data_IF_517139195786
#
_entry.id   IF_517139195786
#
_cell.length_a   1.000
_cell.length_b   1.000
_cell.length_c   1.000
_cell.angle_alpha   90.00
_cell.angle_beta   90.00
_cell.angle_gamma   90.00
#
_symmetry.space_group_name_H-M   'P 1'
#
loop_
_entity.id
_entity.type
_entity.pdbx_description
1 polymer ?
#
# COMPACT_ATOMS: atom_id res chain seq x y z
N UNK A 1 0.32 -79.99 -64.13
CA UNK A 1 0.22 -80.32 -63.00
C UNK A 1 1.52 -79.88 -62.07
N UNK A 2 1.06 -78.33 -61.93
CA UNK A 2 2.31 -78.12 -60.43
C UNK A 2 1.70 -76.45 -60.55
N UNK A 3 1.43 -76.35 -59.08
CA UNK A 3 0.61 -75.19 -58.69
C UNK A 3 1.07 -73.93 -58.06
N UNK A 4 0.22 -73.00 -58.77
CA UNK A 4 0.88 -71.60 -58.26
C UNK A 4 0.50 -71.01 -56.97
N UNK A 5 1.25 -71.38 -56.24
CA UNK A 5 1.03 -70.78 -54.64
C UNK A 5 0.71 -69.27 -54.68
N UNK A 6 -0.51 -68.91 -54.02
CA UNK A 6 -1.45 -67.97 -53.81
C UNK A 6 -0.51 -67.36 -52.38
N UNK A 7 -0.32 -66.02 -53.19
CA UNK A 7 0.51 -65.48 -52.31
C UNK A 7 -1.04 -64.58 -50.94
N UNK A 8 -0.55 -64.74 -50.02
CA UNK A 8 -1.73 -64.56 -48.80
C UNK A 8 -1.42 -63.13 -48.91
N UNK A 9 -2.13 -62.45 -49.46
CA UNK A 9 -2.45 -60.48 -49.03
C UNK A 9 -2.47 -60.60 -47.73
N UNK A 10 -1.51 -59.59 -46.88
CA UNK A 10 -2.03 -59.39 -45.47
C UNK A 10 -3.05 -58.25 -45.24
N UNK A 11 -4.07 -58.94 -44.91
CA UNK A 11 -4.94 -58.04 -44.41
C UNK A 11 -5.28 -57.15 -43.52
N UNK A 12 -4.74 -55.98 -43.89
CA UNK A 12 -4.07 -54.81 -42.53
C UNK A 12 -5.64 -54.62 -42.00
N UNK A 13 -5.99 -55.23 -40.96
CA UNK A 13 -6.97 -54.74 -40.24
C UNK A 13 -6.72 -53.52 -39.20
N UNK A 14 -7.26 -52.67 -39.58
CA UNK A 14 -7.20 -51.38 -38.82
C UNK A 14 -8.07 -51.54 -37.48
N UNK A 15 -7.07 -51.96 -36.61
CA UNK A 15 -7.85 -51.98 -34.75
C UNK A 15 -7.85 -50.71 -34.09
N UNK A 16 -9.10 -50.40 -34.50
CA UNK A 16 -10.13 -48.91 -34.21
C UNK A 16 -9.87 -49.21 -32.33
N UNK A 17 -8.96 -48.93 -31.85
CA UNK A 17 -8.86 -49.15 -30.41
C UNK A 17 -10.11 -47.86 -29.84
N UNK A 18 -11.03 -48.58 -29.36
CA UNK A 18 -12.07 -47.51 -28.48
C UNK A 18 -11.31 -47.43 -27.16
N UNK A 19 -10.38 -46.18 -26.98
CA UNK A 19 -9.11 -45.74 -25.76
C UNK A 19 -11.00 -45.16 -24.97
N UNK A 20 -11.05 -45.35 -23.90
CA UNK A 20 -11.66 -45.19 -22.45
C UNK A 20 -11.65 -43.48 -22.65
N UNK A 21 -12.75 -42.53 -22.80
CA UNK A 21 -13.01 -41.49 -23.29
C UNK A 21 -11.92 -40.50 -22.82
N UNK A 22 -11.33 -39.39 -23.40
CA UNK A 22 -10.42 -38.68 -22.79
C UNK A 22 -11.03 -37.97 -21.65
N UNK A 23 -11.01 -37.52 -20.61
CA UNK A 23 -11.17 -37.09 -19.54
C UNK A 23 -10.87 -35.67 -19.67
N UNK A 24 -12.52 -34.84 -20.04
CA UNK A 24 -12.20 -33.40 -19.81
C UNK A 24 -11.78 -32.80 -18.41
N UNK A 25 -10.83 -32.06 -18.09
CA UNK A 25 -10.25 -31.43 -17.23
C UNK A 25 -10.28 -29.94 -17.64
N UNK A 26 -10.73 -29.00 -16.04
CA UNK A 26 -9.94 -27.74 -16.73
C UNK A 26 -8.48 -27.48 -16.91
N UNK A 27 -8.51 -26.51 -17.92
CA UNK A 27 -6.67 -26.27 -18.37
C UNK A 27 -6.15 -25.79 -17.17
N UNK A 28 -7.13 -24.87 -16.17
CA UNK A 28 -6.37 -24.30 -14.89
C UNK A 28 -7.22 -24.31 -13.95
N UNK A 29 -6.72 -24.91 -12.75
CA UNK A 29 -7.83 -24.90 -11.62
C UNK A 29 -6.63 -24.48 -10.70
N UNK A 30 -7.45 -23.51 -9.65
CA UNK A 30 -6.46 -23.21 -8.11
C UNK A 30 -7.38 -22.68 -7.36
N UNK A 31 -6.89 -23.14 -5.94
CA UNK A 31 -8.14 -22.94 -4.96
C UNK A 31 -7.65 -21.50 -4.70
N UNK A 32 -8.97 -20.83 -4.31
CA UNK A 32 -9.29 -19.60 -3.53
C UNK A 32 -8.93 -19.94 -2.06
N UNK A 33 -8.23 -18.59 -1.76
CA UNK A 33 -8.00 -18.26 -0.44
C UNK A 33 -8.26 -17.08 0.25
N UNK A 34 -8.92 -16.80 1.73
CA UNK A 34 -9.07 -15.43 1.94
C UNK A 34 -7.53 -15.18 2.47
N UNK A 35 -6.74 -13.85 2.47
CA UNK A 35 -5.15 -13.46 2.96
C UNK A 35 -5.34 -13.26 4.18
N UNK A 36 -6.89 -13.08 4.57
CA UNK A 36 -6.88 -12.75 6.33
C UNK A 36 -8.38 -12.91 6.47
N UNK A 37 -8.07 -13.75 7.66
CA UNK A 37 -9.56 -14.46 8.15
C UNK A 37 -10.22 -12.95 8.95
N UNK A 38 -11.64 -13.63 8.89
CA UNK A 38 -13.27 -12.56 8.48
C UNK A 38 -14.18 -13.45 8.63
N UNK A 39 -15.42 -12.65 9.06
CA UNK A 39 -16.32 -13.22 8.75
C UNK A 39 -17.24 -13.06 7.46
N UNK A 40 -17.33 -13.93 6.08
CA UNK A 40 -18.28 -13.65 5.08
C UNK A 40 -19.36 -12.78 5.25
N UNK A 41 -19.11 -11.61 4.91
CA UNK A 41 -20.56 -10.49 4.63
C UNK A 41 -21.36 -10.57 3.93
N UNK A 42 -20.72 -10.99 2.65
CA UNK A 42 -21.59 -11.11 1.21
C UNK A 42 -21.02 -11.36 -0.05
N UNK A 43 -21.63 -12.48 -0.67
CA UNK A 43 -21.50 -12.88 -1.77
C UNK A 43 -21.60 -11.72 -2.84
N UNK A 44 -19.97 -11.87 -3.81
CA UNK A 44 -20.45 -11.42 -4.68
C UNK A 44 -21.01 -11.38 -6.26
N UNK A 45 -21.39 -10.07 -6.94
CA UNK A 45 -22.53 -9.99 -8.08
C UNK A 45 -21.81 -10.02 -9.08
N UNK A 46 -21.97 -10.78 -10.19
CA UNK A 46 -21.95 -10.68 -12.19
C UNK A 46 -23.49 -10.27 -12.59
N UNK A 47 -22.89 -8.82 -12.76
CA UNK A 47 -24.01 -8.42 -13.18
C UNK A 47 -25.18 -8.27 -12.21
N UNK A 48 -26.17 -8.86 -12.66
CA UNK A 48 -27.46 -8.86 -11.75
C UNK A 48 -27.50 -10.28 -10.51
N UNK A 49 -26.64 -11.59 -11.24
CA UNK A 49 -26.83 -12.40 -10.41
C UNK A 49 -25.81 -12.73 -9.61
N UNK A 50 -25.82 -12.93 -8.44
CA UNK A 50 -24.98 -13.70 -7.38
C UNK A 50 -24.17 -14.49 -7.66
N UNK A 51 -23.00 -14.75 -6.84
CA UNK A 51 -21.65 -15.85 -7.98
C UNK A 51 -22.04 -16.99 -7.22
N UNK A 52 -21.94 -18.27 -7.95
CA UNK A 52 -22.45 -19.57 -7.04
C UNK A 52 -21.72 -20.20 -8.21
N UNK A 53 -21.57 -21.60 -8.01
CA UNK A 53 -21.14 -22.57 -8.98
C UNK A 53 -21.83 -22.66 -10.05
N UNK A 54 -20.67 -22.68 -11.20
CA UNK A 54 -21.02 -22.22 -12.35
C UNK A 54 -21.06 -21.09 -13.34
N UNK A 55 -20.67 -20.02 -12.07
CA UNK A 55 -20.89 -18.22 -12.44
C UNK A 55 -19.89 -18.51 -13.56
N UNK A 56 -19.68 -17.88 -14.19
CA UNK A 56 -18.01 -17.60 -14.92
C UNK A 56 -17.75 -15.76 -14.87
N UNK A 57 -16.53 -15.83 -13.74
CA UNK A 57 -15.70 -14.51 -13.19
C UNK A 57 -15.02 -14.20 -14.32
N UNK A 58 -14.92 -12.61 -14.19
CA UNK A 58 -13.43 -12.15 -14.36
C UNK A 58 -12.50 -12.01 -13.14
N UNK A 59 -11.21 -11.91 -14.11
CA UNK A 59 -9.92 -11.55 -12.90
C UNK A 59 -10.57 -10.60 -12.23
N UNK A 60 -10.37 -10.50 -11.20
CA UNK A 60 -10.47 -8.90 -10.01
C UNK A 60 -11.61 -9.30 -9.69
N UNK A 61 -12.60 -10.00 -10.27
CA UNK A 61 -14.29 -9.50 -9.87
C UNK A 61 -14.13 -10.30 -8.15
N UNK A 62 -14.99 -9.42 -7.46
CA UNK A 62 -15.21 -9.36 -5.93
C UNK A 62 -16.26 -10.75 -5.94
N UNK A 63 -15.57 -11.52 -5.50
CA UNK A 63 -16.38 -13.08 -5.06
C UNK A 63 -16.77 -12.94 -3.67
N UNK A 64 -16.31 -12.78 -2.74
CA UNK A 64 -17.25 -12.41 -1.46
C UNK A 64 -16.66 -11.14 -0.72
N UNK A 65 -17.10 -10.27 0.28
CA UNK A 65 -16.57 -9.73 0.77
C UNK A 65 -17.28 -9.96 2.56
N UNK A 66 -15.65 -9.87 3.36
CA UNK A 66 -15.48 -10.30 4.22
C UNK A 66 -15.15 -9.40 5.24
N UNK A 67 -16.02 -8.77 6.07
CA UNK A 67 -16.01 -7.98 7.78
C UNK A 67 -15.03 -8.83 8.43
N UNK A 68 -14.42 -8.11 9.02
CA UNK A 68 -12.77 -8.12 9.51
C UNK A 68 -13.35 -7.21 11.01
N UNK A 69 -13.91 -6.69 11.78
CA UNK A 69 -13.98 -5.59 12.61
C UNK A 69 -12.75 -5.17 13.36
N UNK A 70 -11.60 -6.26 13.60
CA UNK A 70 -10.40 -6.01 13.99
C UNK A 70 -9.71 -5.02 13.16
N UNK A 71 -9.39 -4.97 11.95
CA UNK A 71 -8.87 -3.92 10.94
C UNK A 71 -9.77 -2.87 10.77
N UNK A 72 -10.91 -2.92 11.19
CA UNK A 72 -11.76 -1.43 11.42
C UNK A 72 -11.38 -1.09 12.63
N UNK A 73 -11.25 -1.77 13.75
CA UNK A 73 -10.77 -0.58 14.99
C UNK A 73 -9.10 -0.37 14.64
N UNK A 74 -8.20 -1.10 14.16
CA UNK A 74 -6.82 -0.78 13.82
C UNK A 74 -6.32 0.21 12.89
N UNK A 75 -7.38 0.38 11.79
CA UNK A 75 -7.18 1.27 10.80
C UNK A 75 -7.64 2.91 12.01
N UNK A 76 -9.17 2.91 12.92
CA UNK A 76 -9.30 3.68 13.35
C UNK A 76 -8.17 4.53 14.54
N UNK A 77 -7.23 3.29 15.28
CA UNK A 77 -6.10 3.66 15.67
C UNK A 77 -5.04 4.44 15.37
N UNK A 78 -4.86 3.85 13.56
CA UNK A 78 -3.66 4.11 13.00
C UNK A 78 -4.41 6.25 12.19
N UNK A 79 -5.33 5.71 12.18
CA UNK A 79 -6.17 7.29 11.76
C UNK A 79 -5.49 8.73 12.68
N UNK A 80 -6.30 7.71 14.22
CA UNK A 80 -5.74 8.74 15.54
C UNK A 80 -4.62 9.19 15.58
N UNK A 81 -3.50 8.09 15.64
CA UNK A 81 -1.97 8.44 15.84
C UNK A 81 -1.79 9.11 14.58
N UNK A 82 -1.85 9.34 13.63
CA UNK A 82 -1.11 9.67 12.43
C UNK A 82 -1.91 11.40 12.63
N UNK A 83 -3.30 11.30 13.51
CA UNK A 83 -3.39 12.92 13.56
C UNK A 83 -3.04 13.48 14.62
N UNK A 84 -2.71 12.63 15.59
CA UNK A 84 -1.62 13.15 16.73
C UNK A 84 -0.21 13.69 15.96
N UNK A 85 0.29 12.79 15.60
CA UNK A 85 1.76 12.95 15.45
C UNK A 85 1.84 14.18 14.28
N UNK A 86 0.97 14.80 13.31
CA UNK A 86 0.69 15.71 12.43
C UNK A 86 0.04 16.77 13.33
N UNK A 87 -0.48 16.97 14.58
CA UNK A 87 -0.69 17.93 15.41
C UNK A 87 0.87 18.74 15.92
N UNK A 88 1.52 17.66 16.52
CA UNK A 88 2.80 17.72 16.98
C UNK A 88 3.74 18.29 16.00
N UNK A 89 4.15 17.94 15.24
CA UNK A 89 5.02 18.20 14.25
C UNK A 89 4.33 19.71 13.65
N UNK A 90 2.93 19.76 13.43
CA UNK A 90 2.68 21.92 13.61
C UNK A 90 2.90 22.02 14.35
N UNK A 91 3.00 21.70 16.05
CA UNK A 91 3.75 22.52 17.40
C UNK A 91 4.93 22.42 17.40
N UNK A 92 5.47 21.82 16.91
CA UNK A 92 7.25 22.10 16.84
C UNK A 92 7.22 22.63 15.85
N UNK A 93 7.00 22.99 14.90
CA UNK A 93 7.21 24.06 13.59
C UNK A 93 7.05 24.97 14.13
N UNK A 94 5.73 25.65 15.28
CA UNK A 94 5.55 26.94 15.34
C UNK A 94 6.44 26.97 16.83
N UNK A 95 6.42 25.95 17.77
CA UNK A 95 7.25 26.36 18.52
C UNK A 95 8.79 26.77 18.35
N UNK A 96 9.77 25.97 17.09
CA UNK A 96 10.84 26.33 15.85
C UNK A 96 10.80 28.03 15.83
N UNK A 97 9.77 28.08 14.97
CA UNK A 97 9.20 29.97 14.40
C UNK A 97 9.85 30.89 15.78
N UNK A 98 9.35 30.22 16.80
CA UNK A 98 8.95 31.28 17.57
C UNK A 98 10.36 31.64 18.49
N UNK A 99 11.10 30.20 18.44
CA UNK A 99 12.37 30.47 19.10
C UNK A 99 13.32 31.19 18.16
N UNK A 100 13.25 31.35 16.68
CA UNK A 100 14.69 31.85 15.72
C UNK A 100 13.89 33.17 16.17
N UNK A 101 12.30 33.83 16.00
CA UNK A 101 11.94 35.23 16.19
C UNK A 101 12.58 35.50 17.63
N UNK A 102 12.73 34.89 18.77
CA UNK A 102 13.54 35.54 19.75
C UNK A 102 14.70 35.15 20.27
N UNK A 103 15.50 34.31 18.95
CA UNK A 103 17.02 34.40 18.98
C UNK A 103 17.40 36.22 18.35
N UNK A 104 16.15 36.36 17.20
CA UNK A 104 16.82 37.56 16.53
C UNK A 104 16.63 38.58 17.48
N UNK A 105 15.21 38.97 18.44
CA UNK A 105 15.15 40.28 19.02
C UNK A 105 16.62 40.22 19.99
N UNK A 106 17.05 38.82 20.68
CA UNK A 106 18.34 38.84 21.37
C UNK A 106 19.37 39.23 20.55
N UNK A 107 19.61 39.42 19.48
CA UNK A 107 20.14 39.62 18.39
C UNK A 107 20.71 41.43 18.32
N UNK A 108 19.14 41.63 18.36
CA UNK A 108 18.95 43.14 17.97
C UNK A 108 18.88 43.85 19.55
N UNK A 109 18.79 43.10 20.81
CA UNK A 109 18.66 43.90 22.00
C UNK A 109 20.81 43.82 21.95
N UNK A 110 21.44 42.96 22.00
CA UNK A 110 22.83 42.78 21.72
C UNK A 110 23.18 44.31 21.11
N UNK A 111 23.42 44.69 19.92
CA UNK A 111 24.04 45.44 19.30
C UNK A 111 23.21 47.07 19.85
N UNK A 112 21.79 47.21 20.06
CA UNK A 112 21.76 48.11 21.08
C UNK A 112 22.38 48.54 21.87
N UNK A 113 22.30 47.55 23.11
CA UNK A 113 23.53 47.46 24.11
C UNK A 113 24.64 47.49 23.96
N UNK A 114 25.38 47.23 22.79
CA UNK A 114 26.60 47.57 22.66
C UNK A 114 26.79 48.78 21.56
N UNK A 115 25.93 49.61 21.15
CA UNK A 115 25.94 50.68 20.78
C UNK A 115 25.92 51.81 21.79
N UNK A 116 24.76 51.76 23.07
CA UNK A 116 24.86 52.26 24.01
C UNK A 116 25.97 52.23 24.81
N UNK A 117 26.85 51.19 24.77
CA UNK A 117 27.89 50.95 25.73
C UNK A 117 28.94 52.56 24.95
N UNK A 118 29.04 52.02 23.61
CA UNK A 118 30.03 52.77 22.82
C UNK A 118 29.89 54.26 23.23
N UNK A 119 28.65 54.64 22.78
CA UNK A 119 27.81 56.11 23.05
C UNK A 119 28.52 56.66 24.47
N UNK A 120 28.30 56.17 25.51
CA UNK A 120 28.96 56.13 26.86
C UNK A 120 29.79 56.62 26.90
N UNK A 121 30.95 55.45 26.79
CA UNK A 121 32.46 55.53 26.56
C UNK A 121 33.10 56.91 25.84
N UNK A 122 32.69 57.43 24.37
CA UNK A 122 32.54 58.99 23.87
C UNK A 122 32.86 59.63 25.23
N UNK A 123 31.39 59.71 25.55
CA UNK A 123 30.60 60.69 26.69
C UNK A 123 31.80 60.74 27.87
N UNK A 124 32.07 59.76 28.49
CA UNK A 124 33.58 59.71 29.57
C UNK A 124 34.19 60.23 29.03
N UNK A 125 35.24 60.34 27.62
CA UNK A 125 36.28 60.57 26.98
C UNK A 125 36.31 62.33 26.53
N UNK A 126 35.03 62.12 26.68
CA UNK A 126 34.81 63.83 26.27
C UNK A 126 35.04 65.19 27.91
N UNK A 127 34.33 64.05 28.53
CA UNK A 127 34.68 64.36 30.10
C UNK A 127 35.85 64.41 30.65
N UNK A 128 36.47 63.21 30.25
CA UNK A 128 37.94 63.65 30.76
C UNK A 128 38.59 64.16 30.27
N UNK A 129 38.64 64.85 29.34
CA UNK A 129 39.24 65.74 28.31
C UNK A 129 39.03 67.10 28.68
N UNK A 130 38.33 67.66 29.26
CA UNK A 130 37.86 68.75 29.17
C UNK A 130 38.15 69.44 31.15
N UNK A 131 38.99 68.06 31.73
CA UNK A 131 39.09 68.36 33.56
C UNK A 131 39.88 68.39 33.06
#
# INVERSE_FOLDING_TARGET
MTTLEAVEWIVYQEAVVDLPGASVIGFESTVLVAKQAGYVKAIGRQGDLEIDIGVIVAQGSVLAELHIPELEEELREKQAESRRALAEVAQSKAAAEIAIAMQEQVKQSLVEKQALRALREVGLQRIARLV
#
